data_IF_370092964255
#
_entry.id   IF_370092964255
#
_cell.length_a   1.000
_cell.length_b   1.000
_cell.length_c   1.000
_cell.angle_alpha   90.00
_cell.angle_beta   90.00
_cell.angle_gamma   90.00
#
_symmetry.space_group_name_H-M   'P 1'
#
loop_
_entity.id
_entity.type
_entity.pdbx_description
1 polymer ?
#
# COMPACT_ATOMS: atom_id res chain seq x y z
N UNK A 1 -29.61 -14.89 13.88
CA UNK A 1 -28.82 -14.73 13.07
C UNK A 1 -29.37 -15.33 11.91
N UNK A 2 -30.09 -16.27 11.14
CA UNK A 2 -30.68 -16.61 9.92
C UNK A 2 -31.25 -15.09 9.43
N UNK A 3 -32.28 -14.50 10.32
CA UNK A 3 -32.68 -13.44 9.79
C UNK A 3 -31.89 -12.29 9.16
N UNK A 4 -31.04 -11.83 9.92
CA UNK A 4 -29.41 -10.84 9.31
C UNK A 4 -28.87 -11.71 7.83
N UNK A 5 -28.90 -12.73 8.13
CA UNK A 5 -28.37 -13.27 6.36
C UNK A 5 -29.48 -13.55 5.22
N UNK A 6 -30.85 -13.45 5.92
CA UNK A 6 -31.95 -13.32 5.01
C UNK A 6 -31.90 -12.62 4.02
N UNK A 7 -31.75 -12.36 2.40
CA UNK A 7 -31.81 -11.43 1.60
C UNK A 7 -33.28 -10.92 1.28
N UNK A 8 -34.42 -11.91 1.63
CA UNK A 8 -35.52 -11.50 1.15
C UNK A 8 -36.33 -10.92 2.33
N UNK A 9 -35.73 -10.31 3.32
CA UNK A 9 -36.06 -9.34 4.67
C UNK A 9 -35.94 -8.01 4.09
N UNK A 10 -36.46 -6.93 4.43
CA UNK A 10 -36.25 -5.40 4.30
C UNK A 10 -34.67 -5.51 5.44
N UNK A 11 -33.89 -4.58 4.77
CA UNK A 11 -33.07 -4.16 5.00
C UNK A 11 -32.78 -3.50 6.58
N UNK A 12 -34.23 -3.04 6.70
CA UNK A 12 -34.23 -2.83 8.69
C UNK A 12 -34.17 -3.78 9.58
N UNK A 13 -35.32 -4.35 8.70
CA UNK A 13 -35.36 -5.89 9.93
C UNK A 13 -34.60 -6.60 9.90
N UNK A 14 -33.18 -7.05 8.98
CA UNK A 14 -31.85 -7.39 8.89
C UNK A 14 -31.18 -6.90 9.97
N UNK A 15 -31.28 -5.36 9.84
CA UNK A 15 -30.66 -4.29 10.87
C UNK A 15 -30.83 -4.61 12.45
N UNK A 16 -32.22 -4.73 12.64
CA UNK A 16 -32.60 -5.14 13.60
C UNK A 16 -32.31 -6.48 14.46
N UNK A 17 -31.82 -7.31 13.17
CA UNK A 17 -31.81 -8.61 13.79
C UNK A 17 -30.41 -8.91 14.24
N UNK A 18 -29.77 -7.85 13.47
CA UNK A 18 -27.97 -7.85 13.81
C UNK A 18 -27.81 -7.30 15.06
N UNK A 19 -28.57 -6.04 16.01
CA UNK A 19 -28.28 -5.52 16.74
C UNK A 19 -28.93 -6.62 18.05
N UNK A 20 -29.90 -6.99 17.95
CA UNK A 20 -30.36 -7.64 18.73
C UNK A 20 -29.51 -9.37 18.69
N UNK A 21 -29.09 -9.77 17.97
CA UNK A 21 -27.72 -10.96 17.78
C UNK A 21 -26.06 -10.04 18.50
N UNK A 22 -25.69 -9.21 18.17
CA UNK A 22 -24.82 -8.40 18.69
C UNK A 22 -25.06 -8.23 20.30
N UNK A 23 -26.09 -7.96 20.73
CA UNK A 23 -26.62 -7.25 22.25
C UNK A 23 -26.48 -9.21 22.64
N UNK A 24 -27.25 -9.62 22.50
CA UNK A 24 -26.87 -10.85 22.84
C UNK A 24 -25.92 -11.50 22.92
N UNK A 25 -24.70 -11.14 21.83
CA UNK A 25 -23.03 -11.45 22.15
C UNK A 25 -22.37 -10.95 22.83
N UNK A 26 -22.71 -9.90 23.62
CA UNK A 26 -21.82 -9.71 24.35
C UNK A 26 -21.76 -10.21 25.39
N UNK A 27 -22.67 -10.74 26.03
CA UNK A 27 -23.03 -11.87 27.60
C UNK A 27 -22.28 -13.58 27.50
N UNK A 28 -22.31 -14.07 25.51
CA UNK A 28 -21.86 -15.41 25.24
C UNK A 28 -20.58 -14.95 24.76
N UNK A 29 -19.28 -15.59 24.85
CA UNK A 29 -18.57 -15.71 24.05
C UNK A 29 -18.66 -16.81 22.08
N UNK A 30 -19.03 -17.59 22.66
CA UNK A 30 -19.16 -18.96 22.09
C UNK A 30 -20.47 -17.84 20.02
N UNK A 31 -21.31 -17.15 21.29
CA UNK A 31 -22.10 -16.29 20.13
C UNK A 31 -21.31 -15.14 19.51
N UNK A 32 -20.85 -14.80 20.04
CA UNK A 32 -19.65 -13.65 19.71
C UNK A 32 -19.06 -13.88 18.67
N UNK A 33 -18.09 -15.05 18.57
CA UNK A 33 -17.40 -15.93 17.49
C UNK A 33 -18.22 -16.08 16.40
N UNK A 34 -19.52 -16.76 16.88
CA UNK A 34 -20.88 -17.13 15.64
C UNK A 34 -21.21 -15.85 15.23
N UNK A 35 -21.30 -14.69 15.69
CA UNK A 35 -21.89 -13.50 15.44
C UNK A 35 -20.98 -12.83 14.38
N UNK A 36 -19.72 -12.86 14.30
CA UNK A 36 -18.44 -12.00 14.29
C UNK A 36 -18.17 -13.08 12.58
N UNK A 37 -18.18 -14.22 12.68
CA UNK A 37 -18.40 -15.07 11.65
C UNK A 37 -19.41 -14.66 10.48
N UNK A 38 -20.26 -14.63 10.78
CA UNK A 38 -21.78 -14.06 9.93
C UNK A 38 -21.43 -12.39 9.27
N UNK A 39 -20.91 -11.65 10.41
CA UNK A 39 -21.13 -10.36 10.14
C UNK A 39 -19.76 -10.20 8.72
N UNK A 40 -18.84 -10.63 9.07
CA UNK A 40 -18.02 -10.69 8.32
C UNK A 40 -18.12 -11.62 6.68
N UNK A 41 -18.88 -12.20 7.04
CA UNK A 41 -19.29 -13.15 5.67
C UNK A 41 -20.29 -12.05 4.40
N UNK A 42 -20.96 -11.48 5.61
CA UNK A 42 -22.06 -10.43 4.95
C UNK A 42 -21.22 -9.33 4.19
N UNK A 43 -20.04 -8.82 5.00
CA UNK A 43 -19.30 -7.58 4.93
C UNK A 43 -18.57 -7.60 3.49
N UNK A 44 -18.41 -9.00 3.17
CA UNK A 44 -17.70 -9.17 2.02
C UNK A 44 -18.20 -9.40 1.06
N UNK A 45 -19.45 -9.64 0.97
CA UNK A 45 -20.44 -9.52 -0.19
C UNK A 45 -20.67 -8.26 -0.58
N UNK A 46 -20.86 -8.14 -1.69
CA UNK A 46 -21.22 -7.23 -2.67
C UNK A 46 -22.59 -7.25 -2.65
N UNK A 47 -23.45 -7.91 -2.44
CA UNK A 47 -24.89 -8.15 -2.56
C UNK A 47 -25.67 -7.43 -1.04
N UNK A 48 -24.64 -7.27 -0.02
CA UNK A 48 -24.80 -6.77 1.14
C UNK A 48 -25.24 -5.12 1.29
N UNK A 49 -26.88 -4.73 1.39
CA UNK A 49 -27.03 -3.59 1.53
C UNK A 49 -25.92 -2.29 2.03
N UNK A 50 -25.75 -1.78 1.61
CA UNK A 50 -24.99 -0.24 2.37
C UNK A 50 -25.03 -0.06 4.03
N UNK A 51 -26.12 -0.01 4.46
CA UNK A 51 -26.53 0.47 5.84
C UNK A 51 -26.47 -0.73 6.44
N UNK A 52 -26.63 -1.92 6.16
CA UNK A 52 -26.60 -3.01 7.13
C UNK A 52 -25.11 -3.37 6.70
N UNK A 53 -24.23 -3.25 5.74
CA UNK A 53 -22.63 -3.26 5.65
C UNK A 53 -22.19 -2.60 7.09
N UNK A 54 -22.44 -1.24 7.12
CA UNK A 54 -22.00 0.09 8.05
C UNK A 54 -22.27 -0.56 8.97
N UNK A 55 -23.18 -0.96 9.43
CA UNK A 55 -23.72 -1.01 10.52
C UNK A 55 -23.16 -2.26 11.47
N UNK A 56 -22.57 -3.72 10.48
CA UNK A 56 -21.68 -4.89 10.47
C UNK A 56 -19.76 -4.02 10.86
N UNK A 57 -20.15 -3.94 9.91
CA UNK A 57 -18.03 -3.12 10.14
C UNK A 57 -18.28 -2.23 11.30
N UNK A 58 -18.96 -1.50 11.98
CA UNK A 58 -19.44 -0.64 13.29
C UNK A 58 -19.47 -1.60 14.33
N UNK A 59 -20.14 -3.02 14.61
CA UNK A 59 -20.24 -4.47 15.37
C UNK A 59 -18.75 -4.83 15.40
N UNK A 60 -17.85 -5.07 14.49
CA UNK A 60 -16.53 -5.67 14.20
C UNK A 60 -16.19 -5.07 14.85
N UNK A 61 -15.66 -3.79 14.79
CA UNK A 61 -14.83 -2.30 15.11
C UNK A 61 -14.60 -2.38 16.95
N UNK A 62 -16.32 -2.45 17.18
CA UNK A 62 -16.43 -1.92 18.53
C UNK A 62 -16.23 -3.06 19.73
N UNK A 63 -16.10 -4.50 18.97
CA UNK A 63 -15.83 -5.58 19.54
C UNK A 63 -14.53 -5.20 21.09
N UNK A 64 -14.49 -4.61 21.78
CA UNK A 64 -12.99 -4.58 22.72
C UNK A 64 -12.53 -6.03 23.68
N UNK A 65 -13.15 -7.34 22.96
CA UNK A 65 -12.44 -8.02 23.90
C UNK A 65 -11.17 -8.61 23.03
N UNK A 66 -10.05 -8.90 24.01
CA UNK A 66 -8.93 -9.46 22.91
C UNK A 66 -8.79 -9.99 22.15
N UNK A 67 -9.57 -11.26 21.70
CA UNK A 67 -10.26 -11.79 20.65
C UNK A 67 -11.01 -11.09 19.32
N UNK A 68 -11.55 -10.64 19.95
CA UNK A 68 -12.66 -9.85 18.93
C UNK A 68 -11.95 -8.44 18.54
N UNK A 69 -10.72 -7.65 18.92
CA UNK A 69 -9.91 -7.40 18.93
C UNK A 69 -8.56 -7.03 17.56
N UNK A 70 -8.20 -8.02 18.08
CA UNK A 70 -6.99 -9.04 16.97
C UNK A 70 -7.66 -9.93 15.84
N UNK A 71 -9.21 -10.05 15.90
CA UNK A 71 -9.94 -10.67 14.77
C UNK A 71 -9.84 -9.04 13.65
N UNK A 72 -10.36 -8.23 14.34
CA UNK A 72 -11.08 -6.82 13.75
C UNK A 72 -9.99 -6.27 12.60
N UNK A 73 -8.80 -6.44 13.64
CA UNK A 73 -7.49 -6.16 13.15
C UNK A 73 -7.12 -7.07 11.91
N UNK A 74 -6.70 -7.84 12.06
CA UNK A 74 -7.01 -9.16 11.08
C UNK A 74 -7.70 -8.37 9.67
N UNK A 75 -9.19 -8.54 10.21
CA UNK A 75 -10.09 -8.02 9.31
C UNK A 75 -9.96 -7.01 8.57
N UNK A 76 -9.71 -5.72 9.43
CA UNK A 76 -9.17 -4.75 8.48
C UNK A 76 -8.15 -4.45 7.58
N UNK A 77 -7.03 -5.32 7.87
CA UNK A 77 -5.37 -5.71 7.23
C UNK A 77 -6.28 -6.28 6.11
N UNK A 78 -6.92 -7.06 5.73
CA UNK A 78 -7.74 -8.65 4.87
C UNK A 78 -8.64 -7.60 3.79
N UNK A 79 -9.18 -6.98 4.44
CA UNK A 79 -10.41 -6.23 3.85
C UNK A 79 -10.26 -4.72 3.04
N UNK A 80 -9.50 -3.98 3.97
CA UNK A 80 -9.28 -2.41 3.42
C UNK A 80 -8.79 -2.21 1.99
N UNK A 81 -7.56 -3.16 1.81
CA UNK A 81 -7.67 -3.05 0.07
C UNK A 81 -8.44 -2.82 -0.94
N UNK A 82 -9.29 -4.05 -0.86
CA UNK A 82 -10.60 -4.27 -1.59
C UNK A 82 -11.67 -3.85 -1.76
N UNK A 83 -11.88 -2.62 -0.51
CA UNK A 83 -13.25 -2.15 0.17
C UNK A 83 -13.55 -0.92 -1.03
N UNK A 84 -14.84 -0.86 -1.45
CA UNK A 84 -15.00 0.22 -2.65
C UNK A 84 -16.16 1.24 -2.04
N UNK A 85 -16.23 0.38 -0.53
CA UNK A 85 -17.17 2.14 -0.49
C UNK A 85 -16.41 2.57 0.97
N UNK A 86 -16.54 4.06 0.25
CA UNK A 86 -15.04 5.16 1.16
C UNK A 86 -15.58 5.25 2.63
N UNK A 87 -17.23 5.05 3.08
CA UNK A 87 -17.23 5.03 4.27
C UNK A 87 -16.75 4.03 5.49
N UNK A 88 -16.65 2.73 4.91
CA UNK A 88 -16.07 1.54 5.48
C UNK A 88 -14.73 1.71 5.40
N UNK A 89 -13.97 1.98 4.21
CA UNK A 89 -12.79 2.31 4.47
C UNK A 89 -12.27 3.57 5.27
N UNK A 90 -13.04 4.58 5.41
CA UNK A 90 -12.99 5.47 6.75
C UNK A 90 -13.09 4.90 8.34
N UNK A 91 -14.09 3.56 8.53
CA UNK A 91 -14.52 3.31 9.53
C UNK A 91 -13.31 2.77 10.02
N UNK A 92 -12.49 1.53 9.01
CA UNK A 92 -11.42 1.08 9.15
C UNK A 92 -10.02 1.68 8.81
N UNK A 93 -10.14 2.57 8.81
CA UNK A 93 -8.59 3.57 8.92
C UNK A 93 -8.38 4.13 10.11
N UNK A 94 -9.72 5.21 10.52
CA UNK A 94 -10.12 5.38 11.94
C UNK A 94 -9.63 4.43 13.19
N UNK A 95 -10.43 3.17 12.63
CA UNK A 95 -9.77 2.24 14.11
C UNK A 95 -8.47 1.77 14.09
N UNK A 96 -8.07 1.96 12.81
CA UNK A 96 -6.73 1.18 12.46
C UNK A 96 -5.74 2.45 13.48
N UNK A 97 -5.52 3.56 13.38
CA UNK A 97 -4.93 5.15 14.18
C UNK A 97 -5.06 4.97 15.39
N UNK A 98 -6.58 4.80 15.89
CA UNK A 98 -7.13 5.26 17.49
C UNK A 98 -6.52 3.67 18.02
N UNK A 99 -6.62 2.65 17.57
CA UNK A 99 -5.80 1.46 18.08
C UNK A 99 -4.77 1.30 17.91
N UNK A 100 -3.95 1.59 17.22
CA UNK A 100 -2.09 2.01 17.06
C UNK A 100 -2.10 0.45 15.98
N UNK A 101 -2.71 -0.08 15.56
CA UNK A 101 -2.67 -1.17 14.57
C UNK A 101 -1.78 -0.87 13.00
N UNK A 102 -0.61 -0.78 13.85
CA UNK A 102 0.63 -0.21 12.69
C UNK A 102 0.50 -1.51 11.19
N UNK A 103 0.70 -2.72 11.76
CA UNK A 103 0.88 -3.78 10.79
C UNK A 103 -0.35 -3.16 9.77
N UNK A 104 -1.60 -2.71 9.98
CA UNK A 104 -2.57 -2.14 8.87
C UNK A 104 -1.75 -1.09 7.97
N UNK A 105 -0.76 -0.35 8.34
CA UNK A 105 -0.30 0.75 7.30
C UNK A 105 -0.34 0.01 5.92
N UNK A 106 0.58 -1.06 5.32
CA UNK A 106 0.61 -1.35 4.05
C UNK A 106 -0.54 -1.41 3.16
N UNK A 107 -1.69 -2.19 3.77
CA UNK A 107 -3.31 -2.18 3.75
C UNK A 107 -3.98 -0.71 3.04
N UNK A 108 -3.24 0.48 4.10
CA UNK A 108 -3.76 1.31 3.99
C UNK A 108 -2.66 1.96 2.94
N UNK A 109 -1.75 1.64 2.45
CA UNK A 109 -0.97 2.38 1.49
C UNK A 109 -1.52 1.81 -0.15
N UNK A 110 -1.78 0.57 -0.04
CA UNK A 110 -2.83 -0.26 -0.88
C UNK A 110 -3.54 0.46 -1.56
N UNK A 111 -4.74 1.03 -0.74
CA UNK A 111 -5.96 1.69 -0.90
C UNK A 111 -5.86 3.04 -1.01
N UNK A 112 -4.45 3.98 -0.44
CA UNK A 112 -4.35 5.01 -1.21
C UNK A 112 -3.83 5.16 -2.44
N UNK A 113 -2.89 4.05 -2.75
CA UNK A 113 -3.31 3.86 -4.11
C UNK A 113 -3.61 3.87 -5.48
N UNK A 114 -4.84 3.34 -4.84
CA UNK A 114 -6.07 3.83 -5.88
C UNK A 114 -6.42 4.96 -5.94
N UNK A 115 -6.35 6.11 -7.32
CA UNK A 115 -6.79 7.84 -7.09
C UNK A 115 -8.15 7.91 -7.09
N UNK A 116 -8.82 8.92 -6.15
CA UNK A 116 -9.92 9.45 -6.38
C UNK A 116 -9.80 10.73 -7.18
N UNK A 117 -10.22 10.78 -8.18
CA UNK A 117 -10.74 11.87 -8.71
C UNK A 117 -11.41 13.39 -8.01
N UNK A 118 -10.88 14.04 -8.16
CA UNK A 118 -11.36 15.73 -6.71
C UNK A 118 -10.33 15.46 -5.67
N UNK A 119 -9.57 14.66 -5.02
CA UNK A 119 -9.39 14.21 -3.78
C UNK A 119 -7.95 14.29 -3.91
N UNK A 120 -7.03 15.14 -3.69
CA UNK A 120 -5.51 15.06 -3.23
C UNK A 120 -5.22 13.79 -2.15
N UNK A 121 -4.16 12.97 -2.77
CA UNK A 121 -3.38 11.96 -1.40
C UNK A 121 -3.32 12.40 0.04
N UNK A 122 -3.06 13.55 0.06
CA UNK A 122 -2.70 14.52 1.27
C UNK A 122 -4.01 14.25 2.39
N UNK A 123 -5.24 14.37 1.93
CA UNK A 123 -6.52 14.71 2.40
C UNK A 123 -7.37 13.72 2.70
N UNK A 124 -6.83 12.66 1.81
CA UNK A 124 -7.09 11.39 2.14
C UNK A 124 -7.42 10.63 3.75
N UNK A 125 -8.51 10.06 4.03
CA UNK A 125 -8.41 9.53 5.43
C UNK A 125 -7.42 8.05 5.69
N UNK A 126 -7.36 7.30 4.66
CA UNK A 126 -5.92 6.81 4.40
C UNK A 126 -4.42 7.55 4.65
N UNK A 127 -4.32 8.45 4.40
CA UNK A 127 -3.46 9.64 4.71
C UNK A 127 -3.22 9.68 5.78
N UNK A 128 -4.34 10.30 6.55
CA UNK A 128 -4.78 10.78 7.61
C UNK A 128 -4.18 9.97 8.82
N UNK A 129 -4.33 8.61 8.55
CA UNK A 129 -4.68 7.23 9.83
C UNK A 129 -3.17 6.90 9.68
N UNK A 130 -2.00 6.90 8.23
CA UNK A 130 -0.97 6.57 7.89
C UNK A 130 -0.31 7.67 9.21
N UNK A 131 -0.58 8.89 8.98
CA UNK A 131 0.22 9.90 9.60
C UNK A 131 -0.09 9.88 11.46
N UNK A 132 -1.57 8.89 11.90
CA UNK A 132 -1.49 8.67 13.06
C UNK A 132 -1.03 7.67 13.40
N UNK A 133 -0.92 6.96 12.62
CA UNK A 133 0.29 5.78 13.21
C UNK A 133 1.66 5.91 13.03
N UNK A 134 2.19 7.20 12.66
CA UNK A 134 3.60 7.45 12.27
C UNK A 134 3.99 8.52 12.86
N UNK A 135 3.40 9.05 14.06
CA UNK A 135 3.66 10.26 14.28
C UNK A 135 5.06 11.09 14.40
N UNK A 136 4.97 12.14 13.85
CA UNK A 136 6.07 13.00 13.26
C UNK A 136 7.02 12.75 12.39
N UNK A 137 6.71 11.84 11.32
CA UNK A 137 7.12 11.78 10.35
C UNK A 137 5.94 12.30 9.14
N UNK A 138 6.91 12.55 7.92
CA UNK A 138 6.11 12.91 6.54
C UNK A 138 4.88 12.05 6.11
N UNK A 139 4.37 11.89 5.33
CA UNK A 139 3.71 10.78 4.24
C UNK A 139 4.52 9.94 3.53
N UNK A 140 5.34 10.85 3.21
CA UNK A 140 6.34 9.88 2.19
C UNK A 140 7.17 9.42 2.86
N UNK A 141 7.91 9.35 3.64
CA UNK A 141 8.50 8.87 4.58
C UNK A 141 7.96 7.45 5.23
N UNK A 142 6.53 7.51 5.62
CA UNK A 142 6.33 6.63 5.71
C UNK A 142 5.82 4.94 4.71
N UNK A 143 5.25 6.02 4.01
CA UNK A 143 5.19 5.15 1.99
C UNK A 143 6.06 4.79 1.94
N UNK A 144 7.36 5.14 2.24
CA UNK A 144 8.59 4.80 1.82
C UNK A 144 9.28 3.68 2.89
N UNK A 145 9.06 4.08 3.74
CA UNK A 145 9.06 2.34 4.90
C UNK A 145 8.50 1.32 4.25
N UNK A 146 7.16 1.61 4.11
CA UNK A 146 6.63 0.54 3.50
C UNK A 146 6.93 0.15 2.27
N UNK A 147 7.15 0.98 1.25
CA UNK A 147 7.88 0.11 0.27
C UNK A 147 9.07 -0.72 0.50
N UNK A 148 10.72 0.12 1.66
CA UNK A 148 11.13 -1.14 2.03
C UNK A 148 11.24 -1.63 3.04
N UNK A 149 10.13 -1.84 3.59
CA UNK A 149 9.60 -2.99 4.57
C UNK A 149 7.75 -3.29 4.02
N UNK A 150 7.73 -4.10 3.47
CA UNK A 150 5.81 -4.10 2.73
C UNK A 150 5.22 -5.16 3.97
N UNK A 151 6.44 -5.68 5.28
CA UNK A 151 6.16 -6.61 6.00
C UNK A 151 5.68 -7.94 5.39
N UNK A 152 5.04 -8.99 6.52
CA UNK A 152 4.67 -10.30 5.49
C UNK A 152 3.11 -10.03 6.32
N UNK A 153 2.69 -10.65 4.98
CA UNK A 153 1.28 -10.83 4.79
C UNK A 153 0.91 -12.30 5.92
N UNK A 154 -0.20 -11.72 7.46
CA UNK A 154 -0.59 -12.89 7.79
C UNK A 154 -1.65 -13.84 6.92
N UNK A 155 -1.59 -14.96 5.80
CA UNK A 155 -2.76 -15.04 5.17
C UNK A 155 -1.86 -16.00 4.33
N UNK A 156 -2.48 -17.09 3.95
CA UNK A 156 -1.84 -18.09 2.14
C UNK A 156 -1.49 -17.21 0.87
N UNK A 157 -1.63 -16.50 0.96
CA UNK A 157 -1.19 -15.63 -0.34
C UNK A 157 0.01 -14.66 0.10
N UNK A 158 0.49 -14.98 0.87
CA UNK A 158 2.15 -14.31 0.99
C UNK A 158 3.17 -14.44 -0.72
N UNK A 159 3.09 -14.91 -1.50
CA UNK A 159 3.66 -15.42 -2.59
C UNK A 159 3.41 -13.98 -3.54
N UNK A 160 3.73 -12.88 -3.98
CA UNK A 160 3.30 -11.52 -4.53
C UNK A 160 2.51 -10.81 -4.05
N UNK A 161 2.66 -10.44 -1.99
CA UNK A 161 1.86 -9.57 -1.57
C UNK A 161 2.70 -8.72 -1.21
N UNK A 162 4.17 -8.97 -0.65
CA UNK A 162 5.11 -7.91 -1.00
C UNK A 162 5.32 -6.87 -2.31
N UNK A 163 5.93 -8.02 -2.74
CA UNK A 163 5.63 -7.00 -4.49
C UNK A 163 4.84 -6.10 -5.14
N UNK A 164 3.29 -6.22 -4.98
CA UNK A 164 2.41 -5.72 -4.97
C UNK A 164 2.05 -4.46 -3.96
N UNK A 165 2.40 -4.74 -2.56
CA UNK A 165 2.52 -3.21 -1.63
C UNK A 165 3.77 -2.77 -2.11
N UNK A 166 5.09 -3.14 -2.26
CA UNK A 166 5.80 -2.02 -3.23
C UNK A 166 5.86 -1.57 -4.24
N UNK A 167 4.79 -2.21 -5.28
CA UNK A 167 4.36 -1.40 -6.49
C UNK A 167 3.25 0.00 -6.63
N UNK A 168 2.11 -0.59 -5.42
CA UNK A 168 1.43 0.71 -4.65
C UNK A 168 1.79 1.79 -4.06
N UNK A 169 2.78 1.18 -3.31
CA UNK A 169 3.97 2.05 -2.49
C UNK A 169 4.45 3.46 -3.09
N UNK A 170 5.40 2.41 -4.44
CA UNK A 170 6.14 3.32 -5.31
C UNK A 170 5.21 4.33 -6.02
N UNK A 171 3.71 4.15 -6.21
CA UNK A 171 2.77 4.38 -6.95
C UNK A 171 2.16 5.76 -6.12
N UNK A 172 2.20 5.76 -5.09
CA UNK A 172 1.90 6.68 -4.48
C UNK A 172 2.83 7.54 -3.79
N UNK A 173 4.42 6.97 -4.19
CA UNK A 173 5.31 7.94 -3.40
C UNK A 173 5.54 9.10 -4.76
N UNK A 174 5.42 8.35 -6.08
CA UNK A 174 5.48 9.24 -7.35
C UNK A 174 4.61 10.35 -7.71
N UNK A 175 3.08 9.97 -6.96
CA UNK A 175 2.11 11.11 -6.98
C UNK A 175 2.31 11.88 -5.61
N UNK A 176 2.80 11.81 -4.72
CA UNK A 176 3.17 12.48 -3.43
C UNK A 176 4.78 13.44 -3.50
N UNK A 177 5.41 13.41 -4.63
CA UNK A 177 6.38 13.77 -4.84
C UNK A 177 7.37 13.36 -6.49
N UNK A 178 5.98 14.53 -7.59
CA UNK A 178 5.74 13.86 -8.86
C UNK A 178 7.40 14.67 -9.17
N UNK A 179 8.31 15.50 -8.83
CA UNK A 179 9.61 16.09 -8.72
C UNK A 179 10.46 14.87 -8.56
N UNK A 180 10.50 13.84 -7.95
CA UNK A 180 11.43 12.87 -7.37
C UNK A 180 12.55 13.35 -6.36
N UNK A 181 12.23 14.57 -5.59
CA UNK A 181 13.58 15.20 -5.24
C UNK A 181 13.32 14.33 -3.78
N UNK A 182 12.42 14.09 -2.90
CA UNK A 182 11.89 13.54 -1.66
C UNK A 182 12.41 11.93 -1.92
N UNK A 183 12.12 11.35 -2.95
CA UNK A 183 12.18 10.02 -3.48
C UNK A 183 14.09 9.80 -3.84
N UNK A 184 14.47 10.91 -4.14
CA UNK A 184 15.91 10.88 -4.19
C UNK A 184 16.75 10.76 -3.06
N UNK A 185 16.10 11.56 -2.10
CA UNK A 185 16.63 11.79 -1.02
C UNK A 185 16.45 10.69 0.16
N UNK A 186 15.46 10.27 -0.06
CA UNK A 186 15.19 9.10 0.76
C UNK A 186 15.67 7.35 0.42
N UNK A 187 15.91 7.12 -1.06
CA UNK A 187 16.71 6.31 -1.37
C UNK A 187 18.57 6.56 -1.07
N UNK A 188 18.94 7.81 -0.76
CA UNK A 188 20.27 7.94 -0.46
C UNK A 188 20.20 8.25 0.72
N UNK A 189 19.44 8.01 1.87
CA UNK A 189 19.38 8.34 3.24
C UNK A 189 20.21 7.05 3.74
N UNK A 190 21.21 7.46 4.44
CA UNK A 190 21.98 5.92 4.98
C UNK A 190 21.45 5.58 5.84
N UNK A 191 20.14 6.06 6.47
CA UNK A 191 19.16 5.52 7.79
C UNK A 191 18.26 4.64 7.18
N UNK A 192 18.03 4.71 5.88
CA UNK A 192 16.97 3.67 5.04
C UNK A 192 18.18 2.54 4.63
N UNK A 193 18.97 1.98 5.17
CA UNK A 193 20.18 0.99 4.59
C UNK A 193 19.13 0.27 5.32
N UNK A 194 18.79 -0.77 4.68
CA UNK A 194 18.68 -2.66 3.92
C UNK A 194 18.50 -3.15 5.37
N UNK A 195 17.22 -3.18 6.09
CA UNK A 195 17.02 -4.05 7.11
C UNK A 195 15.62 -4.78 6.61
N UNK A 196 15.06 -4.52 5.49
CA UNK A 196 13.73 -5.34 5.20
C UNK A 196 14.25 -6.36 3.97
N UNK A 197 12.67 -6.58 3.35
CA UNK A 197 12.85 -7.75 2.15
C UNK A 197 13.48 -7.17 0.70
N UNK A 198 13.16 -5.58 0.82
CA UNK A 198 13.53 -4.99 -0.79
C UNK A 198 14.66 -3.99 -0.36
N UNK A 199 16.12 -4.58 0.82
CA UNK A 199 17.20 -4.92 0.22
C UNK A 199 18.05 -4.88 -0.97
N UNK A 200 17.74 -5.71 -1.75
CA UNK A 200 18.34 -5.57 -3.45
C UNK A 200 17.72 -4.83 -4.14
N UNK A 201 16.09 -4.14 -3.81
CA UNK A 201 15.55 -3.44 -5.11
C UNK A 201 16.46 -1.95 -4.62
N UNK A 202 16.53 -1.75 -3.32
CA UNK A 202 16.92 -0.23 -2.57
C UNK A 202 18.69 0.32 -3.07
N UNK A 203 19.19 -1.30 -3.47
CA UNK A 203 20.36 -1.32 -3.37
C UNK A 203 20.28 -0.95 -5.49
N UNK A 204 19.55 -1.53 -6.11
CA UNK A 204 19.14 -1.46 -7.62
C UNK A 204 18.89 0.55 -7.87
N UNK A 205 18.04 0.72 -6.80
CA UNK A 205 17.46 2.21 -6.74
C UNK A 205 18.98 3.19 -6.45
N UNK A 206 19.43 3.10 -5.61
CA UNK A 206 20.95 3.65 -5.34
C UNK A 206 21.85 3.62 -6.49
N UNK A 207 22.15 2.77 -7.27
CA UNK A 207 23.02 2.44 -8.32
C UNK A 207 22.01 2.88 -9.43
N UNK A 208 20.96 3.33 -9.93
CA UNK A 208 20.44 4.28 -10.91
C UNK A 208 20.44 5.70 -10.14
N UNK A 209 20.41 6.09 -8.87
CA UNK A 209 20.59 7.72 -8.56
C UNK A 209 22.03 7.66 -8.85
N UNK A 210 23.08 7.13 -8.33
CA UNK A 210 24.58 6.96 -8.48
C UNK A 210 25.01 6.92 -9.88
N UNK A 211 24.27 6.32 -10.58
CA UNK A 211 25.46 6.05 -11.75
C UNK A 211 24.62 6.90 -13.09
N UNK A 212 23.56 6.80 -12.93
CA UNK A 212 22.43 7.10 -13.84
C UNK A 212 21.87 8.48 -13.85
N UNK A 213 21.78 9.25 -12.34
CA UNK A 213 21.27 10.25 -12.02
C UNK A 213 19.74 10.34 -11.84
N UNK A 214 19.33 8.94 -12.28
CA UNK A 214 17.41 9.16 -12.08
C UNK A 214 17.39 8.73 -11.15
N UNK A 215 15.48 8.89 -10.47
CA UNK A 215 14.72 7.74 -9.97
C UNK A 215 13.45 7.46 -10.80
N UNK A 216 13.42 6.26 -10.94
CA UNK A 216 12.46 5.30 -11.75
C UNK A 216 10.75 6.40 -11.30
N UNK A 217 10.08 6.68 -12.30
CA UNK A 217 8.70 7.16 -12.08
C UNK A 217 7.57 6.27 -11.68
N UNK A 218 7.59 5.11 -12.32
CA UNK A 218 6.77 4.46 -12.51
C UNK A 218 6.96 2.99 -11.75
N UNK A 219 6.07 2.37 -11.22
CA UNK A 219 5.94 0.27 -10.88
C UNK A 219 6.89 -0.24 -11.64
N UNK A 220 6.33 0.11 -13.44
CA UNK A 220 6.57 -0.64 -14.47
C UNK A 220 8.39 -0.36 -14.75
N UNK A 221 8.84 0.73 -14.79
CA UNK A 221 10.29 1.46 -14.37
C UNK A 221 11.17 0.98 -13.60
N UNK A 222 10.38 0.70 -12.04
CA UNK A 222 11.08 -0.10 -10.99
C UNK A 222 11.27 -1.64 -11.40
N UNK A 223 10.57 -2.67 -12.21
CA UNK A 223 10.53 -3.59 -12.89
C UNK A 223 11.85 -3.53 -13.99
N UNK A 224 11.93 -2.73 -15.10
CA UNK A 224 12.67 -2.81 -15.61
C UNK A 224 14.28 -2.09 -15.04
N UNK A 225 14.01 -1.36 -14.28
CA UNK A 225 15.46 -1.23 -13.36
C UNK A 225 15.94 -2.34 -12.35
N UNK A 226 14.97 -3.50 -12.12
CA UNK A 226 15.89 -4.94 -11.52
C UNK A 226 15.86 -5.63 -12.80
N UNK A 227 14.98 -5.62 -13.90
CA UNK A 227 15.59 -6.21 -15.22
C UNK A 227 17.33 -5.72 -15.76
N UNK A 228 17.55 -4.68 -15.72
CA UNK A 228 19.05 -4.14 -16.02
C UNK A 228 20.14 -4.50 -15.06
N UNK A 229 19.44 -4.67 -13.63
CA UNK A 229 20.53 -5.17 -12.63
C UNK A 229 20.09 -6.42 -12.46
N UNK A 230 19.56 -7.30 -12.79
CA UNK A 230 20.03 -8.99 -12.76
C UNK A 230 21.11 -9.12 -13.59
N UNK A 231 22.35 -9.39 -12.27
CA UNK A 231 23.52 -9.77 -12.81
C UNK A 231 24.27 -11.00 -13.84
N UNK A 232 23.04 -11.93 -13.83
CA UNK A 232 22.81 -12.99 -15.48
C UNK A 232 22.40 -12.89 -16.19
N UNK A 233 22.26 -11.65 -16.83
CA UNK A 233 22.50 -11.11 -17.91
C UNK A 233 23.80 -10.04 -18.60
N UNK A 234 24.86 -10.58 -19.05
CA UNK A 234 25.83 -10.01 -19.44
C UNK A 234 25.81 -8.88 -20.46
N UNK A 235 24.97 -8.89 -21.11
CA UNK A 235 24.20 -7.65 -22.11
C UNK A 235 23.84 -6.31 -21.43
N UNK A 236 22.58 -6.61 -20.21
CA UNK A 236 22.21 -5.78 -19.14
C UNK A 236 23.61 -5.30 -18.67
N UNK A 237 24.33 -5.78 -18.02
CA UNK A 237 25.74 -5.01 -17.46
C UNK A 237 26.75 -4.73 -18.46
N UNK A 238 26.69 -4.95 -19.76
CA UNK A 238 27.32 -3.88 -20.90
C UNK A 238 26.61 -3.05 -20.81
N UNK A 239 25.30 -3.20 -21.43
CA UNK A 239 24.22 -1.68 -21.13
C UNK A 239 24.45 -0.99 -20.40
N UNK A 240 24.38 -1.40 -18.82
CA UNK A 240 24.46 -0.52 -17.89
C UNK A 240 25.88 0.55 -17.97
N UNK A 241 26.94 -0.21 -18.05
CA UNK A 241 28.38 0.29 -18.02
C UNK A 241 28.33 1.41 -18.99
N UNK A 242 27.99 1.12 -19.87
CA UNK A 242 27.90 2.30 -21.24
C UNK A 242 27.32 3.33 -21.41
N UNK A 243 26.26 3.12 -20.61
CA UNK A 243 24.84 4.00 -20.13
C UNK A 243 25.67 5.11 -19.11
N UNK A 244 25.99 4.63 -17.95
CA UNK A 244 26.70 5.30 -16.77
C UNK A 244 27.69 6.19 -17.32
N UNK A 245 28.87 5.73 -18.26
CA UNK A 245 29.96 6.33 -18.71
C UNK A 245 29.52 7.45 -19.56
N UNK A 246 28.16 7.34 -20.62
CA UNK A 246 27.70 8.28 -21.29
C UNK A 246 26.80 9.73 -20.50
N UNK A 247 25.91 8.93 -19.39
CA UNK A 247 25.01 9.91 -18.66
C UNK A 247 26.29 10.67 -17.75
N UNK A 248 27.49 10.31 -17.64
CA UNK A 248 28.63 10.58 -16.62
C UNK A 248 29.23 11.80 -17.52
N UNK A 249 29.44 11.56 -18.63
CA UNK A 249 29.91 12.72 -19.76
C UNK A 249 28.72 13.88 -19.71
N UNK A 250 27.74 14.03 -19.72
CA UNK A 250 26.57 14.65 -19.12
C UNK A 250 26.75 15.83 -18.22
N UNK A 251 26.81 17.14 -18.90
CA UNK A 251 26.74 18.39 -18.36
C UNK A 251 25.22 18.78 -17.10
N UNK A 252 25.21 19.45 -16.13
CA UNK A 252 24.28 19.55 -15.09
C UNK A 252 23.22 19.95 -15.44
N UNK A 253 22.79 20.60 -16.33
CA UNK A 253 21.96 20.94 -17.51
C UNK A 253 21.29 19.87 -18.11
N UNK A 254 22.19 19.05 -18.76
CA UNK A 254 21.46 18.04 -19.66
C UNK A 254 21.00 17.18 -19.08
N UNK A 255 21.50 17.00 -17.79
CA UNK A 255 21.25 15.93 -16.69
C UNK A 255 19.60 15.99 -16.19
N UNK A 256 18.95 17.69 -16.05
CA UNK A 256 18.47 18.06 -15.56
C UNK A 256 16.82 17.45 -16.26
N UNK A 257 16.43 16.47 -15.50
CA UNK A 257 15.05 16.55 -15.81
C UNK A 257 14.85 14.98 -16.79
N UNK A 258 16.31 14.38 -16.59
CA UNK A 258 16.65 13.18 -16.75
C UNK A 258 15.39 11.89 -16.66
N UNK A 259 15.36 11.08 -16.98
CA UNK A 259 14.37 10.18 -16.61
C UNK A 259 15.14 8.71 -17.10
N UNK A 260 14.69 7.75 -16.69
CA UNK A 260 14.75 6.22 -16.92
C UNK A 260 14.84 5.65 -18.58
N UNK A 261 13.71 6.48 -18.44
CA UNK A 261 13.41 6.25 -20.53
C UNK A 261 14.00 6.67 -21.57
N UNK A 262 14.97 7.83 -20.87
CA UNK A 262 15.75 8.80 -21.66
C UNK A 262 17.29 8.10 -21.60
N UNK A 263 17.38 6.87 -20.99
CA UNK A 263 18.97 6.35 -20.86
C UNK A 263 19.11 5.36 -22.57
N UNK A 264 18.47 4.52 -22.42
CA UNK A 264 18.59 4.20 -24.20
C UNK A 264 18.74 5.26 -25.43
N UNK A 265 17.72 6.78 -25.57
CA UNK A 265 17.91 7.47 -26.96
C UNK A 265 19.93 7.88 -26.49
N UNK A 266 19.99 8.50 -25.23
CA UNK A 266 21.34 8.45 -24.90
C UNK A 266 22.66 7.60 -25.60
N UNK A 267 22.30 6.55 -25.36
CA UNK A 267 23.52 5.05 -25.52
C UNK A 267 23.03 5.46 -27.23
N UNK A 268 22.00 5.25 -27.74
CA UNK A 268 22.26 4.83 -29.16
C UNK A 268 22.13 6.10 -29.92
N UNK A 269 22.83 7.88 -29.68
CA UNK A 269 23.11 8.82 -29.91
C UNK A 269 23.73 8.81 -29.99
N UNK A 270 24.98 8.38 -29.01
CA UNK A 270 26.57 8.52 -29.12
C UNK A 270 27.02 7.47 -30.07
N UNK A 271 26.51 6.35 -30.29
CA UNK A 271 26.91 5.47 -31.47
C UNK A 271 26.55 5.96 -32.75
N UNK A 272 25.78 7.17 -32.97
CA UNK A 272 25.81 7.70 -34.47
C UNK A 272 26.43 9.12 -34.35
N UNK A 273 26.94 9.38 -33.53
CA UNK A 273 27.86 10.90 -34.37
C UNK A 273 29.44 10.22 -34.83
N UNK A 274 29.14 10.75 -36.04
CA UNK A 274 30.45 10.21 -37.06
C UNK A 274 32.17 10.79 -36.43
#
# INVERSE_FOLDING_TARGET
MLDTRNPELKTSRRLEAAELAWASAQEDPELRVKARAVYKSLVWSTETPRPLRLKLVEFLLLDESPEGEADSRRFTMLRLPTEPDRAVVGMMALAAARNGWDESAPSLVRRLAEPIEGIADHDRVEAQALRLLGPGRTLERIVFDIFADPGASGGPSEIGWSSRVQADAWTVLSRLDPEGRTRRSLILDPGSAAMGESGPLLRDLRAAVDDLGVVPETAMELDWLRSLRDGSDERNAAWWREAASLVTGLSDGQRQGLQLRHIEPIRLASHKTP
#
